data_IF_805438133020
#
_entry.id   IF_805438133020
#
_cell.length_a   1.000
_cell.length_b   1.000
_cell.length_c   1.000
_cell.angle_alpha   90.00
_cell.angle_beta   90.00
_cell.angle_gamma   90.00
#
_symmetry.space_group_name_H-M   'P 1'
#
loop_
_entity.id
_entity.type
_entity.pdbx_description
1 polymer ?
#
# COMPACT_ATOMS: atom_id res chain seq x y z
N UNK A 1 -5.04 -11.58 6.77
CA UNK A 1 -4.18 -12.77 6.13
C UNK A 1 -5.39 -13.37 5.83
N UNK A 2 -5.62 -13.10 4.60
CA UNK A 2 -6.98 -13.93 4.35
C UNK A 2 -6.15 -15.24 3.14
N UNK A 3 -7.37 -16.51 3.83
CA UNK A 3 -6.02 -17.90 3.72
C UNK A 3 -6.49 -18.51 2.52
N UNK A 4 -6.13 -19.03 1.53
CA UNK A 4 -6.22 -19.72 0.36
C UNK A 4 -7.04 -20.82 0.26
N UNK A 5 -8.59 -20.21 1.18
CA UNK A 5 -9.20 -21.51 1.33
C UNK A 5 -10.63 -21.51 0.62
N UNK A 6 -10.33 -20.22 -0.04
CA UNK A 6 -12.01 -19.62 -0.68
C UNK A 6 -12.37 -19.71 -1.99
N UNK A 7 -11.43 -20.86 -2.91
CA UNK A 7 -11.82 -21.18 -3.94
C UNK A 7 -12.96 -22.28 -3.86
N UNK A 8 -13.28 -22.32 -3.22
CA UNK A 8 -15.28 -22.93 -3.07
C UNK A 8 -15.93 -22.20 -4.74
N UNK A 9 -15.11 -22.91 -6.06
CA UNK A 9 -16.28 -22.92 -7.34
C UNK A 9 -16.81 -24.14 -7.04
N UNK A 10 -17.94 -24.30 -7.24
CA UNK A 10 -18.34 -26.29 -7.06
C UNK A 10 -18.75 -27.09 -8.78
N UNK A 11 -17.20 -26.40 -9.35
CA UNK A 11 -17.62 -27.27 -10.65
C UNK A 11 -16.08 -27.90 -10.43
N UNK A 12 -16.34 -29.11 -11.06
CA UNK A 12 -15.21 -29.98 -11.41
C UNK A 12 -14.30 -29.93 -12.59
N UNK A 13 -13.52 -29.02 -12.48
CA UNK A 13 -13.00 -28.53 -14.35
C UNK A 13 -11.28 -28.76 -13.62
N UNK A 14 -10.71 -29.52 -14.47
CA UNK A 14 -9.47 -29.76 -13.98
C UNK A 14 -8.39 -28.75 -14.84
N UNK A 15 -7.88 -28.01 -13.81
CA UNK A 15 -6.82 -27.36 -14.52
C UNK A 15 -5.46 -27.41 -15.16
N UNK A 16 -5.88 -27.26 -16.18
CA UNK A 16 -4.16 -27.51 -17.04
C UNK A 16 -3.02 -26.66 -15.98
N UNK A 17 -2.05 -27.92 -16.15
CA UNK A 17 -0.68 -27.22 -15.62
C UNK A 17 -0.24 -25.38 -16.25
N UNK A 18 -1.22 -25.41 -17.38
CA UNK A 18 -0.55 -23.74 -17.80
C UNK A 18 -1.81 -23.14 -17.25
N UNK A 19 -3.07 -23.37 -16.74
CA UNK A 19 -4.03 -22.72 -16.17
C UNK A 19 -3.26 -22.49 -14.60
N UNK A 20 -2.55 -23.30 -13.86
CA UNK A 20 -1.98 -23.18 -12.73
C UNK A 20 -0.82 -22.41 -12.72
N UNK A 21 -0.22 -22.48 -13.57
CA UNK A 21 0.90 -21.42 -13.64
C UNK A 21 0.63 -19.99 -13.78
N UNK A 22 -0.49 -19.69 -14.45
CA UNK A 22 -0.98 -18.59 -15.12
C UNK A 22 -1.56 -18.12 -14.13
N UNK A 23 -2.05 -18.63 -13.26
CA UNK A 23 -2.78 -18.21 -11.92
C UNK A 23 -1.45 -17.51 -10.95
N UNK A 24 -0.79 -18.64 -10.47
CA UNK A 24 0.40 -18.79 -9.52
C UNK A 24 1.14 -17.33 -10.43
N UNK A 25 1.13 -17.21 -11.36
CA UNK A 25 1.99 -15.51 -11.47
C UNK A 25 1.08 -14.81 -11.64
N UNK A 26 -0.32 -14.54 -12.03
CA UNK A 26 -0.88 -13.53 -11.71
C UNK A 26 -1.46 -12.90 -10.00
N UNK A 27 -0.92 -14.37 -9.31
CA UNK A 27 -1.10 -14.15 -7.87
C UNK A 27 0.51 -13.79 -7.03
N UNK A 28 1.60 -13.58 -7.96
CA UNK A 28 2.78 -13.32 -7.16
C UNK A 28 2.98 -11.88 -7.92
N UNK A 29 2.13 -11.85 -9.08
CA UNK A 29 2.29 -10.05 -9.33
C UNK A 29 1.08 -9.41 -8.78
N UNK A 30 0.50 -9.69 -8.31
CA UNK A 30 -0.86 -8.59 -7.38
C UNK A 30 -0.74 -8.93 -5.79
N UNK A 31 0.25 -9.63 -5.67
CA UNK A 31 1.00 -9.76 -4.44
C UNK A 31 2.22 -8.56 -4.26
N UNK A 32 3.02 -8.43 -5.34
CA UNK A 32 4.35 -7.29 -5.25
C UNK A 32 3.36 -6.29 -6.00
N UNK A 33 2.51 -5.93 -6.80
CA UNK A 33 1.65 -4.95 -7.24
C UNK A 33 0.89 -4.07 -5.67
N UNK A 34 0.65 -5.18 -4.60
CA UNK A 34 -0.04 -4.87 -3.42
C UNK A 34 0.78 -4.48 -2.49
N UNK A 35 2.26 -4.87 -2.10
CA UNK A 35 3.31 -4.70 -1.59
C UNK A 35 3.58 -2.87 -1.79
N UNK A 36 4.00 -2.60 -2.81
CA UNK A 36 4.21 -1.59 -3.73
C UNK A 36 3.29 -0.26 -3.20
N UNK A 37 2.05 -0.06 -3.42
CA UNK A 37 1.02 0.43 -3.88
C UNK A 37 1.44 0.32 -2.50
N UNK A 38 1.50 -0.15 -1.04
CA UNK A 38 1.09 -0.08 0.69
C UNK A 38 2.60 0.82 0.84
N UNK A 39 3.67 1.18 0.34
CA UNK A 39 4.57 1.54 0.79
C UNK A 39 4.71 3.15 0.08
N UNK A 40 3.61 3.40 -0.85
CA UNK A 40 3.45 4.59 -1.18
C UNK A 40 1.43 5.05 -0.53
N UNK A 41 0.77 4.39 -0.14
CA UNK A 41 -0.51 4.64 0.42
C UNK A 41 -0.52 5.08 2.11
N UNK A 42 -1.23 6.39 2.05
CA UNK A 42 -1.13 6.91 4.04
C UNK A 42 -1.58 5.55 4.83
N UNK A 43 -0.66 5.48 5.76
CA UNK A 43 -1.16 4.24 6.47
C UNK A 43 -2.22 5.03 7.60
N UNK A 44 -2.76 5.76 7.26
CA UNK A 44 -3.83 6.04 8.43
C UNK A 44 -5.42 6.04 7.26
N UNK A 45 -5.42 6.65 6.38
CA UNK A 45 -6.44 6.37 5.34
C UNK A 45 -6.73 5.15 4.43
N UNK A 46 -5.45 4.89 3.85
CA UNK A 46 -5.25 3.60 3.12
C UNK A 46 -5.66 3.55 1.61
N UNK A 47 -6.20 4.99 1.48
CA UNK A 47 -6.61 5.52 0.37
C UNK A 47 -5.65 6.89 -0.62
N UNK A 48 -5.56 7.85 0.08
CA UNK A 48 -4.61 8.61 -0.42
C UNK A 48 -2.76 8.51 -0.59
N UNK A 49 -2.33 8.55 -1.25
CA UNK A 49 -0.98 8.68 -1.38
C UNK A 49 -0.48 9.49 -0.05
N UNK A 50 1.19 9.16 0.10
CA UNK A 50 1.61 9.97 1.01
C UNK A 50 2.20 11.59 0.57
N UNK A 51 1.52 12.25 0.69
CA UNK A 51 1.98 13.69 0.36
C UNK A 51 2.55 14.65 1.28
N UNK A 52 2.52 14.40 3.05
CA UNK A 52 2.76 15.33 3.91
C UNK A 52 3.84 14.35 4.98
N UNK A 53 4.99 15.29 5.47
CA UNK A 53 5.74 14.70 6.09
C UNK A 53 5.42 15.42 7.51
N UNK A 54 5.45 14.85 9.02
CA UNK A 54 4.99 15.51 9.91
C UNK A 54 6.64 15.83 10.40
N UNK A 55 6.57 16.82 11.27
CA UNK A 55 7.50 17.43 11.93
C UNK A 55 8.69 16.46 12.56
N UNK A 56 8.25 15.46 12.85
CA UNK A 56 9.16 14.21 13.55
C UNK A 56 9.08 13.28 12.72
N UNK A 57 9.14 13.27 11.01
CA UNK A 57 9.69 12.37 10.22
C UNK A 57 8.72 11.83 9.51
N UNK A 58 7.42 11.35 10.21
CA UNK A 58 6.74 10.47 10.14
C UNK A 58 5.95 10.61 8.95
N UNK A 59 5.32 9.91 7.84
CA UNK A 59 4.74 10.31 6.86
C UNK A 59 3.20 9.89 6.57
N UNK A 60 2.74 10.82 6.32
CA UNK A 60 1.19 10.60 5.90
C UNK A 60 0.36 11.39 4.45
N UNK A 61 -0.81 11.18 3.84
CA UNK A 61 -1.58 12.21 3.23
C UNK A 61 -1.91 13.89 3.47
N UNK A 62 -2.17 14.39 2.96
CA UNK A 62 -2.20 15.46 3.49
C UNK A 62 -3.72 15.81 3.97
N UNK A 63 -4.37 15.06 3.74
CA UNK A 63 -5.95 15.14 4.54
C UNK A 63 -6.03 14.78 5.89
N UNK A 64 -4.95 13.24 6.24
CA UNK A 64 -5.49 12.62 7.64
C UNK A 64 -3.79 14.12 8.25
N UNK A 65 -2.98 14.52 7.57
CA UNK A 65 -2.20 15.00 8.31
C UNK A 65 -3.42 16.49 8.91
N UNK A 66 -4.11 17.29 8.61
CA UNK A 66 -4.62 18.14 8.65
C UNK A 66 -5.40 18.01 9.97
N UNK A 67 -6.26 17.02 10.91
CA UNK A 67 -6.65 17.04 12.06
C UNK A 67 -5.85 16.79 12.95
N UNK A 68 -4.00 16.40 13.27
CA UNK A 68 -3.88 16.04 14.07
C UNK A 68 -2.72 16.68 14.27
N UNK A 69 -2.74 16.70 15.91
CA UNK A 69 -2.08 17.32 16.68
C UNK A 69 -0.93 16.95 17.52
N UNK A 70 -0.66 15.66 17.24
CA UNK A 70 0.32 14.47 17.84
C UNK A 70 0.47 13.19 16.56
N UNK A 71 1.23 13.04 16.37
CA UNK A 71 1.92 11.90 15.62
C UNK A 71 1.40 10.73 15.67
N UNK A 72 0.72 9.86 15.30
CA UNK A 72 -0.20 8.49 15.44
C UNK A 72 0.95 7.45 15.65
N UNK A 73 2.49 8.11 14.94
CA UNK A 73 3.08 6.75 15.13
C UNK A 73 4.73 6.80 16.42
N UNK A 74 4.29 8.06 17.07
CA UNK A 74 5.79 8.04 18.05
C UNK A 74 5.03 8.87 19.24
N UNK A 75 3.63 9.47 18.88
CA UNK A 75 3.27 10.74 19.90
C UNK A 75 3.63 12.44 20.54
N UNK A 76 4.41 12.05 19.46
CA UNK A 76 5.21 13.92 19.39
C UNK A 76 4.45 14.83 18.94
N UNK A 77 4.16 15.69 19.74
CA UNK A 77 3.21 16.77 19.56
C UNK A 77 3.84 17.31 18.06
N UNK A 78 3.08 17.99 17.14
CA UNK A 78 3.21 18.46 15.86
C UNK A 78 3.25 19.59 15.66
N UNK A 79 3.97 20.46 15.77
CA UNK A 79 4.49 21.82 15.25
C UNK A 79 4.38 21.99 14.14
N UNK A 80 4.96 21.21 13.37
CA UNK A 80 4.79 21.66 11.56
C UNK A 80 4.55 20.58 10.95
N UNK A 81 4.41 20.83 9.48
CA UNK A 81 3.81 19.73 8.61
C UNK A 81 4.40 20.38 7.38
N UNK A 82 4.56 19.23 6.14
CA UNK A 82 5.67 19.61 4.91
C UNK A 82 5.29 18.79 4.03
N UNK A 83 4.43 19.57 2.83
CA UNK A 83 4.03 18.85 1.70
C UNK A 83 5.62 18.36 1.05
N UNK A 84 5.00 17.25 0.51
CA UNK A 84 6.13 16.35 -0.22
C UNK A 84 5.49 15.67 -1.17
N UNK A 85 6.55 15.70 -2.64
CA UNK A 85 6.39 14.52 -3.49
C UNK A 85 7.51 14.05 -3.78
N UNK A 86 6.60 12.78 -3.19
CA UNK A 86 7.73 11.53 -3.14
C UNK A 86 7.66 10.89 -4.39
N UNK A 87 9.33 11.10 -5.15
CA UNK A 87 9.11 10.29 -6.99
C UNK A 87 8.56 9.11 -6.64
N UNK A 88 7.53 8.01 -7.42
CA UNK A 88 6.98 7.20 -7.75
C UNK A 88 8.32 6.15 -7.72
N UNK A 89 8.17 4.74 -7.41
CA UNK A 89 9.45 4.08 -7.28
C UNK A 89 9.78 3.62 -8.64
N UNK A 90 9.19 3.67 -9.66
CA UNK A 90 9.10 3.17 -10.85
C UNK A 90 10.06 4.26 -12.03
N UNK A 91 10.29 5.07 -11.81
CA UNK A 91 10.79 6.17 -12.45
C UNK A 91 12.02 6.31 -12.54
N UNK A 92 12.77 5.02 -13.05
CA UNK A 92 14.29 4.92 -13.34
C UNK A 92 14.54 5.77 -14.20
N UNK A 93 15.54 7.06 -13.95
CA UNK A 93 16.19 7.62 -14.96
C UNK A 93 16.86 7.59 -15.51
N UNK A 94 16.82 7.13 -16.66
CA UNK A 94 17.71 6.95 -17.72
C UNK A 94 18.73 7.84 -18.48
#
# INVERSE_FOLDING_TARGET
>A
MEDINDIRLGSTIPFTDQELQRWTALQRIKAENQKLRNLVSCRICRINRISCVLQCGHLTCRNCAEPLVCCPVCDTPIRNKYCVYLHPPYLKEN
#
